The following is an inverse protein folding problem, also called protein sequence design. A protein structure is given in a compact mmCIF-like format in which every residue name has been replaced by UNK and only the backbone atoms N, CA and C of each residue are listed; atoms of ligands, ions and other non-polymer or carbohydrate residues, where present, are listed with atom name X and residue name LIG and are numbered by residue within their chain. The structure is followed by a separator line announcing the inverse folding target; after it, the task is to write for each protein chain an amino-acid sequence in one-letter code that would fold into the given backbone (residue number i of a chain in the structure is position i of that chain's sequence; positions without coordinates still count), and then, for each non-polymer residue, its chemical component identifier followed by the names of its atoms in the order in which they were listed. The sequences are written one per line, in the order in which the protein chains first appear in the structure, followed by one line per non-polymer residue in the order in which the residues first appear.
data_IF_239126151616
#
_entry.id   IF_239126151616
#
_cell.length_a   1.000
_cell.length_b   1.000
_cell.length_c   1.000
_cell.angle_alpha   90.00
_cell.angle_beta   90.00
_cell.angle_gamma   90.00
#
_symmetry.space_group_name_H-M   'P 1'
#
loop_
_entity.id
_entity.type
_entity.pdbx_description
1 polymer ?
#
# COMPACT_ATOMS: atom_id res chain seq x y z
N UNK A 1 -21.22 -8.32 -3.55
CA UNK A 1 -20.31 -9.25 -4.21
C UNK A 1 -22.23 -9.65 -4.80
N UNK A 2 -22.44 -9.64 -6.09
CA UNK A 2 -23.01 -10.88 -6.49
C UNK A 2 -23.20 -11.69 -6.57
N UNK A 3 -24.24 -12.55 -6.21
CA UNK A 3 -24.28 -14.26 -6.75
C UNK A 3 -24.50 -14.58 -7.59
N UNK A 4 -24.02 -15.69 -8.44
CA UNK A 4 -24.06 -15.94 -10.09
C UNK A 4 -24.63 -17.57 -10.02
N UNK A 5 -26.17 -17.95 -10.30
CA UNK A 5 -26.59 -19.29 -10.39
C UNK A 5 -26.35 -19.62 -12.15
N UNK A 6 -26.35 -20.68 -12.20
CA UNK A 6 -25.85 -21.37 -13.61
C UNK A 6 -27.12 -22.58 -13.72
N UNK A 7 -28.01 -22.32 -14.40
CA UNK A 7 -29.08 -23.36 -14.38
C UNK A 7 -28.71 -23.93 -15.88
N UNK A 8 -29.08 -25.26 -15.86
CA UNK A 8 -28.78 -26.66 -17.32
C UNK A 8 -30.24 -26.95 -17.26
N UNK A 9 -31.00 -26.75 -18.51
CA UNK A 9 -32.43 -27.61 -18.74
C UNK A 9 -32.73 -27.79 -20.18
N UNK A 10 -32.90 -29.14 -19.97
CA UNK A 10 -33.03 -29.52 -21.63
C UNK A 10 -34.74 -29.59 -21.55
N UNK A 11 -35.58 -28.56 -21.05
CA UNK A 11 -37.14 -28.07 -22.12
C UNK A 11 -37.56 -26.88 -21.20
N UNK A 12 -38.62 -26.77 -20.91
CA UNK A 12 -39.96 -26.12 -20.43
C UNK A 12 -39.71 -26.16 -19.49
N UNK A 13 -40.80 -25.32 -18.53
CA UNK A 13 -41.56 -25.42 -17.07
C UNK A 13 -42.45 -26.08 -17.55
N UNK A 14 -42.97 -27.10 -16.67
CA UNK A 14 -43.95 -28.03 -16.72
C UNK A 14 -45.11 -28.21 -15.77
N UNK A 15 -44.54 -27.95 -14.62
CA UNK A 15 -45.12 -28.15 -13.31
C UNK A 15 -46.51 -27.02 -13.06
N UNK A 16 -46.36 -25.91 -13.82
CA UNK A 16 -47.41 -24.97 -14.04
C UNK A 16 -46.75 -23.44 -12.95
N UNK A 17 -45.27 -23.61 -12.95
CA UNK A 17 -44.51 -22.37 -12.28
C UNK A 17 -44.33 -21.02 -13.40
N UNK A 18 -43.72 -20.18 -13.06
CA UNK A 18 -43.39 -18.81 -13.81
C UNK A 18 -41.61 -18.89 -13.66
N UNK A 19 -41.13 -19.52 -14.66
CA UNK A 19 -40.20 -19.46 -14.11
C UNK A 19 -39.67 -17.84 -14.25
N UNK A 20 -39.65 -16.75 -15.41
CA UNK A 20 -39.49 -15.58 -15.86
C UNK A 20 -39.81 -14.42 -14.12
N UNK A 21 -40.87 -14.92 -13.56
CA UNK A 21 -40.52 -14.46 -12.33
C UNK A 21 -40.20 -14.81 -11.52
N UNK A 22 -40.09 -16.21 -11.04
CA UNK A 22 -38.73 -16.56 -10.27
C UNK A 22 -37.33 -15.66 -10.15
N UNK A 23 -37.23 -15.98 -11.71
CA UNK A 23 -35.88 -15.54 -11.91
C UNK A 23 -35.46 -13.97 -11.83
N UNK A 24 -36.60 -12.88 -12.02
CA UNK A 24 -36.98 -11.64 -11.52
C UNK A 24 -36.33 -11.60 -10.40
N UNK A 25 -37.30 -11.98 -9.78
CA UNK A 25 -37.58 -12.13 -8.10
C UNK A 25 -36.40 -12.20 -7.28
N UNK A 26 -35.61 -13.50 -7.89
CA UNK A 26 -34.36 -13.93 -7.07
C UNK A 26 -33.12 -13.02 -7.45
N UNK A 27 -33.28 -12.13 -8.83
CA UNK A 27 -32.44 -10.83 -9.14
C UNK A 27 -32.71 -9.43 -8.03
N UNK A 28 -33.79 -9.54 -8.00
CA UNK A 28 -34.30 -7.91 -7.24
C UNK A 28 -34.20 -8.64 -5.62
N UNK A 29 -34.16 -10.04 -5.31
CA UNK A 29 -33.88 -10.30 -4.19
C UNK A 29 -32.81 -9.91 -3.21
N UNK A 30 -32.25 -9.52 -2.34
CA UNK A 30 -30.98 -9.31 -1.54
C UNK A 30 -30.07 -10.15 -1.85
N UNK A 31 -30.08 -10.69 -2.34
CA UNK A 31 -29.19 -12.00 -3.08
C UNK A 31 -28.38 -11.25 -4.41
N UNK A 32 -29.01 -10.05 -5.12
CA UNK A 32 -28.87 -10.20 -6.31
C UNK A 32 -28.53 -10.95 -7.34
N UNK A 33 -29.06 -12.26 -7.40
CA UNK A 33 -28.41 -12.93 -7.55
C UNK A 33 -28.63 -13.03 -9.61
N UNK A 34 -27.48 -13.46 -10.41
CA UNK A 34 -27.51 -13.31 -11.50
C UNK A 34 -27.77 -14.68 -12.42
N UNK A 35 -28.56 -14.81 -13.01
CA UNK A 35 -29.14 -15.67 -13.49
C UNK A 35 -28.85 -15.94 -14.95
N UNK A 36 -27.66 -17.37 -15.41
CA UNK A 36 -27.46 -17.92 -16.18
C UNK A 36 -28.10 -18.92 -16.98
N UNK A 37 -28.78 -18.85 -17.65
CA UNK A 37 -29.05 -20.35 -18.31
C UNK A 37 -28.08 -21.25 -19.48
N UNK A 38 -28.38 -22.03 -19.27
CA UNK A 38 -27.83 -22.82 -20.24
C UNK A 38 -28.82 -23.99 -20.90
N UNK A 39 -28.96 -23.93 -22.25
CA UNK A 39 -30.02 -25.03 -22.48
C UNK A 39 -29.49 -25.90 -23.61
N UNK A 40 -29.85 -27.23 -23.31
CA UNK A 40 -29.44 -28.55 -24.11
C UNK A 40 -30.45 -29.09 -24.79
N UNK A 41 -30.06 -29.44 -25.97
CA UNK A 41 -31.47 -30.29 -26.72
C UNK A 41 -32.50 -29.75 -26.94
N UNK A 42 -32.91 -28.14 -27.35
CA UNK A 42 -34.03 -27.48 -27.04
C UNK A 42 -34.31 -27.17 -28.64
N UNK A 43 -35.95 -27.09 -28.82
CA UNK A 43 -36.31 -26.32 -29.82
C UNK A 43 -36.02 -24.78 -29.52
N UNK A 44 -36.49 -24.03 -31.01
CA UNK A 44 -36.88 -22.82 -30.69
C UNK A 44 -37.54 -22.12 -29.89
N UNK A 45 -38.68 -22.75 -29.81
CA UNK A 45 -39.77 -21.85 -29.09
C UNK A 45 -39.54 -22.51 -27.58
N UNK A 46 -38.74 -23.62 -27.34
CA UNK A 46 -38.00 -23.93 -25.36
C UNK A 46 -36.77 -22.93 -25.35
N UNK A 47 -36.31 -22.49 -26.38
CA UNK A 47 -34.71 -22.12 -26.15
C UNK A 47 -35.84 -20.47 -26.28
N UNK A 48 -36.75 -19.58 -26.71
CA UNK A 48 -36.73 -18.62 -26.87
C UNK A 48 -37.72 -18.40 -24.94
N UNK A 49 -38.15 -19.28 -24.71
CA UNK A 49 -38.46 -19.33 -22.95
C UNK A 49 -37.88 -19.24 -22.37
N UNK A 50 -36.39 -19.90 -21.95
CA UNK A 50 -35.20 -19.75 -20.96
C UNK A 50 -34.45 -18.56 -21.45
N UNK A 51 -34.59 -17.99 -22.88
CA UNK A 51 -33.77 -16.80 -23.08
C UNK A 51 -34.75 -15.59 -22.12
N UNK A 52 -35.73 -15.51 -22.05
CA UNK A 52 -36.94 -15.07 -21.11
C UNK A 52 -36.64 -14.91 -19.37
N UNK A 53 -36.33 -16.04 -19.77
CA UNK A 53 -35.87 -16.53 -17.97
C UNK A 53 -34.50 -15.83 -17.46
N UNK A 54 -33.35 -16.08 -18.62
CA UNK A 54 -31.85 -15.71 -18.04
C UNK A 54 -31.56 -14.10 -18.10
N UNK A 55 -32.60 -13.34 -19.58
CA UNK A 55 -33.23 -12.25 -18.76
C UNK A 55 -33.23 -11.26 -17.87
N UNK A 56 -34.80 -12.14 -17.57
CA UNK A 56 -35.45 -11.57 -16.33
C UNK A 56 -34.43 -11.89 -15.16
N UNK A 57 -33.57 -12.57 -14.97
CA UNK A 57 -32.87 -12.77 -13.82
C UNK A 57 -31.25 -12.65 -13.79
N UNK A 58 -31.45 -11.42 -14.80
CA UNK A 58 -30.16 -10.28 -15.19
C UNK A 58 -29.06 -11.09 -15.46
N UNK A 59 -29.02 -12.11 -16.27
CA UNK A 59 -28.20 -13.19 -17.03
C UNK A 59 -28.08 -13.03 -18.41
N UNK A 60 -27.70 -14.26 -18.68
CA UNK A 60 -26.89 -14.84 -20.18
C UNK A 60 -27.73 -16.14 -20.48
N UNK A 61 -28.17 -16.34 -21.56
CA UNK A 61 -28.28 -17.49 -22.41
C UNK A 61 -27.51 -18.59 -23.10
N UNK A 62 -26.87 -19.37 -23.04
CA UNK A 62 -25.91 -20.12 -24.01
C UNK A 62 -26.53 -21.16 -24.38
N UNK A 63 -26.85 -21.93 -25.79
CA UNK A 63 -27.33 -23.01 -25.94
C UNK A 63 -25.83 -23.86 -25.95
N UNK A 64 -25.66 -25.17 -25.74
CA UNK A 64 -24.98 -26.30 -25.33
C UNK A 64 -25.72 -27.19 -26.72
N UNK A 65 -24.83 -27.45 -27.69
CA UNK A 65 -25.35 -28.62 -28.51
C UNK A 65 -24.66 -30.11 -28.08
N UNK A 66 -23.77 -30.22 -27.35
CA UNK A 66 -22.64 -31.28 -26.72
C UNK A 66 -22.16 -31.14 -25.27
N UNK A 67 -21.42 -32.20 -24.87
CA UNK A 67 -20.71 -31.98 -23.71
C UNK A 67 -19.67 -30.90 -23.93
N UNK A 68 -19.20 -31.18 -25.04
CA UNK A 68 -17.83 -30.35 -24.83
C UNK A 68 -18.13 -29.10 -25.16
N UNK A 69 -19.00 -28.61 -25.57
CA UNK A 69 -19.88 -27.15 -26.05
C UNK A 69 -19.96 -26.46 -24.33
N UNK A 70 -20.11 -26.99 -23.46
CA UNK A 70 -20.68 -26.99 -21.79
C UNK A 70 -19.29 -26.96 -21.09
N UNK A 71 -18.30 -28.01 -21.38
CA UNK A 71 -16.84 -27.75 -20.84
C UNK A 71 -16.32 -26.59 -21.35
N UNK A 72 -16.06 -26.35 -22.80
CA UNK A 72 -15.41 -25.29 -23.11
C UNK A 72 -16.54 -23.70 -22.31
N UNK A 73 -17.32 -23.70 -22.11
CA UNK A 73 -18.01 -22.54 -21.94
C UNK A 73 -17.73 -22.28 -20.21
N UNK A 74 -18.05 -23.63 -19.64
CA UNK A 74 -17.62 -23.31 -18.01
C UNK A 74 -15.50 -23.32 -17.65
N UNK A 75 -14.98 -23.82 -18.42
CA UNK A 75 -13.95 -23.40 -18.63
C UNK A 75 -13.14 -21.81 -18.99
N UNK A 76 -13.81 -20.99 -19.80
CA UNK A 76 -14.17 -19.93 -20.35
C UNK A 76 -14.39 -19.05 -19.16
N UNK A 77 -15.00 -19.64 -18.74
CA UNK A 77 -15.90 -18.55 -16.89
C UNK A 77 -14.73 -18.59 -16.13
N UNK A 78 -14.34 -19.80 -15.79
CA UNK A 78 -12.84 -20.23 -14.71
C UNK A 78 -12.41 -19.58 -15.37
N UNK A 79 -11.74 -19.34 -16.40
CA UNK A 79 -10.27 -18.97 -16.88
C UNK A 79 -10.57 -17.03 -16.49
N UNK A 80 -11.44 -16.27 -16.91
CA UNK A 80 -11.88 -15.54 -16.74
C UNK A 80 -12.12 -14.59 -15.32
N UNK A 81 -12.28 -15.46 -14.17
CA UNK A 81 -13.04 -15.35 -13.24
C UNK A 81 -11.77 -15.60 -11.93
N UNK A 82 -10.74 -16.58 -12.69
CA UNK A 82 -9.11 -16.66 -11.72
C UNK A 82 -8.69 -15.08 -12.22
N UNK A 83 -8.45 -15.00 -13.65
CA UNK A 83 -7.47 -13.84 -14.47
C UNK A 83 -8.03 -12.28 -13.42
N UNK A 84 -9.75 -12.24 -13.68
CA UNK A 84 -10.24 -10.93 -12.34
C UNK A 84 -9.47 -10.96 -10.69
N UNK A 85 -9.50 -11.98 -10.61
CA UNK A 85 -9.36 -12.58 -8.90
C UNK A 85 -7.71 -12.39 -8.89
N UNK A 86 -6.69 -13.05 -9.82
CA UNK A 86 -5.21 -12.55 -10.11
C UNK A 86 -4.95 -11.04 -9.86
N UNK A 87 -5.41 -10.23 -11.08
CA UNK A 87 -5.44 -9.05 -11.16
C UNK A 87 -6.06 -8.03 -9.84
N UNK A 88 -7.17 -8.77 -8.94
CA UNK A 88 -7.55 -8.14 -8.24
C UNK A 88 -6.60 -7.75 -6.97
N UNK A 89 -6.30 -9.02 -6.57
CA UNK A 89 -4.99 -9.46 -5.51
C UNK A 89 -4.21 -8.89 -5.43
N UNK A 90 -3.39 -8.79 -7.08
CA UNK A 90 -2.18 -7.98 -7.43
C UNK A 90 -2.53 -6.67 -6.97
N UNK A 91 -3.30 -6.39 -7.44
CA UNK A 91 -3.82 -4.79 -7.39
C UNK A 91 -3.53 -4.19 -6.10
N UNK A 92 -4.38 -4.83 -4.96
CA UNK A 92 -5.00 -4.66 -3.61
C UNK A 92 -3.22 -4.76 -2.73
N UNK A 93 -2.81 -6.09 -2.93
CA UNK A 93 -1.58 -6.27 -2.56
C UNK A 93 -0.45 -5.25 -2.58
N UNK A 94 -0.51 -4.98 -3.73
CA UNK A 94 0.50 -3.55 -4.78
C UNK A 94 0.58 -2.44 -3.79
N UNK A 95 -0.75 -2.09 -3.57
CA UNK A 95 -1.16 -0.77 -3.42
C UNK A 95 -1.58 -1.02 -2.17
N UNK A 96 -1.48 -2.34 -1.40
CA UNK A 96 -1.18 -2.39 0.21
C UNK A 96 0.47 -2.02 1.02
N UNK A 97 1.16 -3.21 -0.50
CA UNK A 97 2.64 -2.73 -0.13
C UNK A 97 3.17 -1.38 -0.39
N UNK A 98 2.37 -0.41 -1.52
CA UNK A 98 2.94 1.13 -1.32
C UNK A 98 2.62 1.89 -0.61
N UNK A 99 1.32 1.55 0.17
CA UNK A 99 0.89 2.21 1.27
C UNK A 99 1.73 2.18 2.58
N UNK A 100 1.82 0.98 2.69
CA UNK A 100 3.16 0.65 4.17
C UNK A 100 4.05 1.45 3.86
N UNK A 101 5.09 0.86 2.67
CA UNK A 101 6.16 1.81 2.37
C UNK A 101 6.09 3.47 2.96
N UNK A 102 5.09 4.12 2.23
CA UNK A 102 5.21 5.17 2.08
C UNK A 102 4.56 5.87 3.95
N UNK A 103 4.17 5.36 4.61
CA UNK A 103 4.27 5.42 6.10
C UNK A 103 5.34 4.87 6.51
N UNK A 104 5.94 4.28 5.93
CA UNK A 104 7.44 3.99 6.72
C UNK A 104 8.18 5.18 6.36
N UNK A 105 8.37 5.34 5.44
CA UNK A 105 9.54 6.17 4.89
C UNK A 105 8.67 7.86 5.57
N UNK A 106 7.62 8.11 6.09
CA UNK A 106 7.22 9.15 6.18
C UNK A 106 7.90 9.36 7.77
N UNK A 107 7.95 8.15 8.77
CA UNK A 107 8.06 7.88 10.05
C UNK A 107 9.59 7.91 10.05
N UNK A 108 10.17 7.36 8.89
CA UNK A 108 11.93 7.71 8.66
C UNK A 108 12.30 8.97 8.56
N UNK A 109 11.62 9.49 7.80
CA UNK A 109 12.03 11.27 7.74
C UNK A 109 11.67 11.89 8.79
N UNK A 110 10.87 11.84 9.59
CA UNK A 110 10.02 12.48 10.83
C UNK A 110 11.57 12.21 12.11
N UNK A 111 12.06 10.85 11.70
CA UNK A 111 12.92 10.92 12.92
C UNK A 111 14.38 11.60 12.26
N UNK A 112 14.49 11.58 11.37
CA UNK A 112 15.66 12.56 10.20
C UNK A 112 15.66 13.75 10.48
N UNK A 113 14.38 14.26 10.65
CA UNK A 113 13.73 15.50 10.78
C UNK A 113 14.32 16.06 12.59
N UNK A 114 13.84 15.36 13.35
CA UNK A 114 13.60 15.76 14.75
C UNK A 114 15.08 15.42 15.25
N UNK A 115 16.00 14.29 14.42
CA UNK A 115 17.55 14.62 15.04
C UNK A 115 18.62 16.31 14.55
N UNK A 116 18.06 16.35 12.99
CA UNK A 116 18.72 17.68 12.65
C UNK A 116 17.64 18.86 12.92
N UNK A 117 16.65 18.98 13.53
CA UNK A 117 16.14 20.12 13.93
C UNK A 117 16.23 20.24 15.57
N UNK A 118 17.38 20.61 15.59
CA UNK A 118 17.93 21.44 17.42
C UNK A 118 17.60 20.85 18.32
N UNK A 119 17.16 19.76 18.56
CA UNK A 119 16.79 19.16 19.79
C UNK A 119 17.72 18.18 20.33
N UNK A 120 19.02 17.71 19.78
CA UNK A 120 19.93 16.45 19.66
C UNK A 120 20.54 17.00 21.35
N UNK A 121 20.73 16.34 22.21
CA UNK A 121 21.46 16.54 23.54
C UNK A 121 23.15 16.84 23.51
N UNK A 122 23.15 16.71 22.38
CA UNK A 122 24.98 17.32 21.78
C UNK A 122 24.63 18.85 21.67
N UNK A 123 23.58 19.23 21.01
CA UNK A 123 23.03 21.02 20.77
C UNK A 123 23.39 21.95 22.51
N UNK A 124 22.72 21.11 23.25
CA UNK A 124 22.44 21.80 24.47
C UNK A 124 24.04 21.45 25.36
N UNK A 125 25.15 20.55 24.82
CA UNK A 125 25.87 20.24 25.95
C UNK A 125 27.03 21.29 24.90
N UNK A 126 27.26 21.54 23.93
CA UNK A 126 28.19 22.36 23.70
C UNK A 126 27.75 24.08 23.80
N UNK A 127 26.96 24.17 23.45
CA UNK A 127 26.46 26.02 24.05
C UNK A 127 26.84 25.99 25.50
N UNK A 128 26.27 25.17 26.43
CA UNK A 128 26.72 24.98 27.94
C UNK A 128 28.01 24.62 28.13
N UNK A 129 28.84 24.32 26.78
CA UNK A 129 30.45 24.47 27.07
C UNK A 129 30.80 25.84 27.09
N UNK A 130 30.44 26.34 26.25
CA UNK A 130 31.08 27.56 25.61
C UNK A 130 30.62 28.60 26.56
N UNK A 131 28.85 28.97 27.34
CA UNK A 131 28.56 29.65 28.13
C UNK A 131 29.54 29.85 29.19
N UNK A 132 29.94 28.19 29.83
CA UNK A 132 30.67 27.87 31.26
C UNK A 132 32.40 27.99 30.86
N UNK A 133 33.20 28.32 29.51
CA UNK A 133 34.23 28.40 29.29
C UNK A 133 34.21 30.00 29.46
N UNK A 134 33.61 30.83 28.19
CA UNK A 134 33.43 32.15 28.59
C UNK A 134 33.19 32.48 29.83
N UNK A 135 32.51 32.32 30.65
CA UNK A 135 32.23 33.04 31.92
C UNK A 135 33.19 32.90 32.98
N UNK A 136 34.31 31.18 32.81
CA UNK A 136 35.41 30.86 33.28
C UNK A 136 36.41 32.14 33.03
N UNK A 137 36.66 32.37 31.69
CA UNK A 137 37.91 33.16 31.23
C UNK A 137 37.45 34.70 31.60
N UNK A 138 36.08 35.20 31.37
CA UNK A 138 35.67 36.56 31.79
C UNK A 138 35.98 36.66 33.54
N UNK A 139 35.61 35.59 34.22
CA UNK A 139 36.00 35.69 35.94
C UNK A 139 37.65 35.53 35.90
N UNK A 140 38.11 34.71 35.62
CA UNK A 140 39.52 34.61 35.42
C UNK A 140 40.34 36.39 35.17
N UNK A 141 39.68 36.95 33.93
CA UNK A 141 40.18 38.34 33.47
C UNK A 141 39.92 39.48 34.61
N UNK A 142 38.77 39.01 35.24
CA UNK A 142 38.17 40.13 36.37
C UNK A 142 38.60 39.83 37.45
N UNK A 143 39.29 38.61 37.88
CA UNK A 143 40.50 38.42 39.10
C UNK A 143 42.30 38.83 38.66
N UNK A 144 42.45 39.38 37.21
CA UNK A 144 44.03 39.87 36.86
C UNK A 144 44.53 38.47 37.02
N UNK A 145 44.24 37.05 36.94
CA UNK A 145 44.66 36.15 36.59
C UNK A 145 45.09 35.34 35.23
N UNK A 146 44.23 36.23 34.13
CA UNK A 146 44.94 36.55 32.79
C UNK A 146 45.21 37.89 32.38
N UNK A 147 46.20 37.95 31.73
CA UNK A 147 46.20 39.14 30.75
C UNK A 147 45.32 38.95 29.73
N UNK A 148 44.94 40.22 29.19
CA UNK A 148 44.42 40.71 27.63
C UNK A 148 44.72 40.10 26.29
N UNK A 149 46.18 39.21 26.19
CA UNK A 149 46.09 38.88 25.17
C UNK A 149 45.81 37.36 25.02
N UNK A 150 46.20 36.64 26.68
CA UNK A 150 45.94 35.53 27.36
C UNK A 150 44.33 35.41 27.16
N UNK A 151 43.13 36.20 27.83
CA UNK A 151 41.83 36.36 27.47
C UNK A 151 41.61 36.03 26.08
N UNK A 152 41.98 36.57 25.37
CA UNK A 152 42.11 37.04 23.35
C UNK A 152 42.01 35.67 23.18
N UNK A 153 43.23 35.16 23.34
CA UNK A 153 43.80 33.03 22.86
C UNK A 153 42.27 32.33 23.42
N UNK A 154 42.15 32.42 24.85
CA UNK A 154 41.30 31.66 25.06
C UNK A 154 39.66 31.89 24.71
N UNK A 155 38.86 33.12 24.60
CA UNK A 155 37.92 33.48 23.61
C UNK A 155 38.93 32.77 21.71
N UNK A 156 39.68 32.93 21.20
CA UNK A 156 39.46 32.42 20.07
C UNK A 156 39.75 30.61 19.84
N UNK A 157 40.09 30.27 20.92
CA UNK A 157 40.04 28.74 21.40
C UNK A 157 38.63 28.07 21.62
N UNK A 158 37.93 29.05 22.12
CA UNK A 158 36.63 28.33 22.83
C UNK A 158 35.79 28.56 21.69
N UNK A 159 35.89 29.53 20.52
CA UNK A 159 35.23 29.75 19.71
C UNK A 159 35.39 28.49 18.61
N UNK A 160 36.93 28.04 18.31
CA UNK A 160 37.23 27.59 17.67
C UNK A 160 36.86 26.17 17.69
N UNK A 161 36.39 25.54 19.16
CA UNK A 161 36.31 24.55 19.75
C UNK A 161 34.93 23.96 19.43
N UNK A 162 33.87 25.56 19.91
CA UNK A 162 31.84 25.77 19.37
C UNK A 162 32.18 24.86 17.58
N UNK A 163 32.64 25.55 17.01
CA UNK A 163 32.74 25.38 15.20
C UNK A 163 33.07 24.22 15.01
N UNK A 164 34.06 23.12 15.44
CA UNK A 164 34.74 21.74 15.28
C UNK A 164 33.39 21.08 15.70
N UNK A 165 32.76 21.33 17.12
CA UNK A 165 32.16 20.56 17.31
C UNK A 165 30.38 20.58 16.54
N UNK A 166 30.25 21.61 15.92
CA UNK A 166 29.19 21.42 15.25
C UNK A 166 29.35 21.23 13.76
N UNK A 167 31.14 21.17 13.09
CA UNK A 167 31.14 20.70 12.29
C UNK A 167 30.74 18.58 12.20
N UNK A 168 31.22 18.97 13.31
CA UNK A 168 31.64 17.20 13.67
C UNK A 168 30.13 16.97 13.52
N UNK A 169 29.05 17.74 14.46
CA UNK A 169 27.46 17.23 14.70
C UNK A 169 27.29 17.10 12.89
N UNK A 170 27.59 17.93 12.13
CA UNK A 170 26.71 17.81 10.89
C UNK A 170 27.42 16.77 9.82
N UNK A 171 28.70 16.54 9.58
CA UNK A 171 29.18 15.61 9.40
C UNK A 171 28.89 14.57 9.77
N UNK A 172 28.39 14.23 10.98
CA UNK A 172 27.76 12.77 11.73
C UNK A 172 26.36 12.81 11.47
N UNK A 173 25.60 13.69 10.94
CA UNK A 173 24.07 13.75 11.05
C UNK A 173 24.43 13.24 9.03
N UNK A 174 24.86 13.96 8.27
CA UNK A 174 25.14 13.57 7.05
C UNK A 174 25.94 11.77 6.67
N UNK A 175 26.69 11.46 7.76
CA UNK A 175 26.51 10.25 7.35
C UNK A 175 25.91 9.55 7.85
N UNK A 176 24.76 9.46 8.65
CA UNK A 176 24.04 8.85 9.43
C UNK A 176 22.66 8.95 8.16
N UNK A 177 22.84 9.80 7.63
CA UNK A 177 21.12 10.11 6.92
C UNK A 177 21.71 9.63 5.41
N UNK A 178 22.98 9.50 4.93
CA UNK A 178 23.22 9.09 3.79
C UNK A 178 23.26 7.37 3.84
N UNK A 179 23.39 6.74 4.85
CA UNK A 179 23.37 5.67 5.53
C UNK A 179 22.21 5.02 5.82
N UNK A 180 21.03 6.13 5.89
CA UNK A 180 19.96 5.84 6.25
C UNK A 180 18.54 5.75 4.75
N UNK A 181 19.10 6.09 3.72
CA UNK A 181 18.50 6.58 2.56
C UNK A 181 19.05 5.11 1.81
N UNK A 182 20.52 4.80 1.87
CA UNK A 182 20.95 3.97 1.06
C UNK A 182 20.37 2.46 1.42
N UNK A 183 20.02 2.40 3.24
CA UNK A 183 19.67 1.01 3.91
C UNK A 183 18.19 1.00 3.30
N UNK A 184 17.23 2.25 3.44
CA UNK A 184 15.88 2.55 2.75
C UNK A 184 15.92 1.90 1.28
N UNK A 185 16.83 2.29 0.02
CA UNK A 185 16.93 2.41 -1.21
C UNK A 185 17.50 0.41 -1.45
N UNK A 186 17.98 0.01 -0.23
CA UNK A 186 18.12 -1.46 -0.06
C UNK A 186 16.73 -2.27 0.26
N UNK A 187 15.95 -1.93 1.03
CA UNK A 187 14.98 -2.78 1.66
C UNK A 187 13.90 -2.51 0.24
N UNK A 188 13.65 -1.37 -0.12
CA UNK A 188 12.70 -1.22 -1.19
C UNK A 188 12.93 -1.83 -2.40
N UNK A 189 14.13 -2.25 -2.89
CA UNK A 189 14.79 -2.98 -3.79
C UNK A 189 14.33 -4.57 -3.59
N UNK A 190 14.47 -5.00 -1.97
CA UNK A 190 13.98 -6.23 -1.90
C UNK A 190 12.37 -6.68 -1.80
N UNK A 191 11.94 -5.85 -1.19
CA UNK A 191 10.65 -5.59 -1.51
C UNK A 191 9.64 -5.96 -2.66
N UNK A 192 10.50 -5.10 -3.74
CA UNK A 192 10.03 -5.25 -5.09
C UNK A 192 10.80 -6.31 -5.97
N UNK A 193 12.12 -7.12 -5.39
CA UNK A 193 12.01 -8.52 -5.68
C UNK A 193 11.36 -9.67 -5.15
N UNK A 194 11.17 -9.44 -3.86
CA UNK A 194 10.25 -10.66 -3.64
C UNK A 194 8.83 -10.65 -4.66
N UNK A 195 8.28 -9.63 -4.71
CA UNK A 195 7.05 -9.47 -5.40
C UNK A 195 6.77 -9.57 -6.82
N UNK A 196 8.33 -9.91 -7.21
CA UNK A 196 8.35 -10.20 -9.06
C UNK A 196 8.36 -12.16 -8.72
N UNK A 197 8.45 -12.41 -7.64
CA UNK A 197 8.88 -13.91 -7.51
C UNK A 197 7.77 -15.35 -7.47
N UNK A 198 6.59 -14.36 -7.13
CA UNK A 198 5.35 -14.79 -6.77
C UNK A 198 4.37 -14.62 -8.23
#
# INVERSE_FOLDING_TARGET
MKSVVYIVSDGVETCGGDPVKEAKDLHQSEIEAVVNIIGFDLNEAEEESLKKVAKAGGGSYKAAENQADMEDYFDSQRRLRNIIRANHYEFDHAMGMHHHEQKQRQKIMGLIHDIYNNRGILVIRYYREYDRLTHATEYLAEKEKLSSTEQEKLKEMIETRLSELKDYREEQATKLYDQLKKDMKRAYKQVKENARVD
#
